data_IF_216502184353
#
_entry.id   IF_216502184353
#
_cell.length_a   1.000
_cell.length_b   1.000
_cell.length_c   1.000
_cell.angle_alpha   90.00
_cell.angle_beta   90.00
_cell.angle_gamma   90.00
#
_symmetry.space_group_name_H-M   'P 1'
#
loop_
_entity.id
_entity.type
_entity.pdbx_description
1 polymer ?
#
# COMPACT_ATOMS: atom_id res chain seq x y z
N UNK A 1 42.38 -11.95 -4.66
CA UNK A 1 40.76 -11.58 -4.49
C UNK A 1 40.34 -10.35 -4.12
N UNK A 2 41.18 -9.17 -3.62
CA UNK A 2 40.50 -7.86 -3.31
C UNK A 2 40.01 -6.82 -4.36
N UNK A 3 41.05 -7.15 -5.85
CA UNK A 3 40.08 -6.65 -6.81
C UNK A 3 38.97 -7.09 -7.49
N UNK A 4 38.42 -8.33 -7.22
CA UNK A 4 37.20 -9.24 -7.58
C UNK A 4 36.22 -8.50 -6.60
N UNK A 5 36.47 -8.06 -5.23
CA UNK A 5 35.80 -7.53 -4.21
C UNK A 5 35.04 -6.15 -4.81
N UNK A 6 36.15 -5.23 -5.42
CA UNK A 6 35.93 -4.42 -5.50
C UNK A 6 35.00 -4.23 -7.19
N UNK A 7 35.73 -5.06 -7.92
CA UNK A 7 34.36 -4.76 -9.17
C UNK A 7 33.03 -5.35 -8.76
N UNK A 8 32.95 -6.70 -7.70
CA UNK A 8 31.48 -6.95 -7.51
C UNK A 8 31.06 -5.53 -6.94
N UNK A 9 31.74 -4.94 -6.16
CA UNK A 9 31.09 -3.62 -5.23
C UNK A 9 30.60 -2.53 -6.47
N UNK A 10 31.52 -2.56 -7.26
CA UNK A 10 31.23 -1.49 -8.49
C UNK A 10 30.22 -1.84 -9.10
N UNK A 11 29.86 -3.01 -9.32
CA UNK A 11 28.11 -3.39 -9.96
C UNK A 11 27.50 -3.53 -9.23
N UNK A 12 26.91 -3.12 -8.23
CA UNK A 12 25.85 -2.99 -6.93
C UNK A 12 25.61 -1.48 -7.45
N UNK A 13 26.36 -0.61 -7.87
CA UNK A 13 26.28 1.12 -7.69
C UNK A 13 25.61 1.56 -9.01
N UNK A 14 25.65 0.73 -10.10
CA UNK A 14 25.48 1.33 -11.12
C UNK A 14 23.65 1.33 -11.38
N UNK A 15 22.93 1.41 -10.84
CA UNK A 15 21.01 1.12 -11.28
C UNK A 15 20.69 2.18 -10.15
N UNK A 16 21.14 3.27 -10.78
CA UNK A 16 19.98 5.00 -10.53
C UNK A 16 19.28 4.76 -11.85
N UNK A 17 18.83 3.83 -12.08
CA UNK A 17 17.56 4.52 -12.82
C UNK A 17 15.70 4.64 -12.04
N UNK A 18 15.67 5.98 -11.93
CA UNK A 18 14.32 6.68 -11.64
C UNK A 18 13.21 6.02 -12.26
N UNK A 19 12.74 4.66 -11.98
CA UNK A 19 11.72 4.24 -12.82
C UNK A 19 10.51 4.32 -11.65
N UNK A 20 9.56 4.16 -12.19
CA UNK A 20 8.54 4.92 -11.64
C UNK A 20 7.82 3.75 -10.80
N UNK A 21 7.33 4.17 -9.45
CA UNK A 21 6.77 3.27 -8.23
C UNK A 21 5.42 3.54 -8.19
N UNK A 22 4.39 2.48 -7.68
CA UNK A 22 3.41 2.30 -7.18
C UNK A 22 2.97 3.10 -6.19
N UNK A 23 1.78 4.60 -5.69
CA UNK A 23 1.87 4.46 -5.18
C UNK A 23 2.07 4.04 -3.39
N UNK A 24 2.94 5.12 -2.76
CA UNK A 24 3.07 4.55 -0.95
C UNK A 24 2.18 5.35 0.19
N UNK A 25 1.87 4.31 0.73
CA UNK A 25 0.99 4.65 1.81
C UNK A 25 2.02 4.92 3.26
N UNK A 26 1.67 5.47 3.93
CA UNK A 26 2.29 6.43 5.33
C UNK A 26 1.74 4.98 6.40
N UNK A 27 0.29 4.68 6.66
CA UNK A 27 -0.58 3.92 6.94
C UNK A 27 -1.09 2.65 6.16
N UNK A 28 0.23 2.45 5.69
CA UNK A 28 0.32 0.85 4.94
C UNK A 28 -0.56 -0.51 5.91
N UNK A 29 -0.34 -0.20 6.68
CA UNK A 29 -0.93 -0.97 8.15
C UNK A 29 -1.98 -1.07 8.01
N UNK A 30 -3.19 0.02 7.79
CA UNK A 30 -4.44 0.14 7.92
C UNK A 30 -5.13 -0.26 6.19
N UNK A 31 -4.28 -0.11 5.22
CA UNK A 31 -4.84 -0.39 4.30
C UNK A 31 -4.50 -1.70 3.28
N UNK A 32 -4.17 -2.83 4.10
CA UNK A 32 -3.35 -4.00 4.13
C UNK A 32 -3.95 -4.64 2.68
N UNK A 33 -5.25 -4.20 2.48
CA UNK A 33 -5.91 -5.33 1.09
C UNK A 33 -5.46 -5.07 0.06
N UNK A 34 -5.16 -3.64 -0.48
CA UNK A 34 -4.37 -3.14 -1.63
C UNK A 34 -2.93 -3.66 -1.49
N UNK A 35 -2.20 -4.01 -1.08
CA UNK A 35 -0.87 -4.89 -0.41
C UNK A 35 -0.89 -6.77 -0.50
N UNK A 36 -1.81 -6.79 0.04
CA UNK A 36 -2.10 -8.18 -0.30
C UNK A 36 -3.87 -8.95 -0.02
N UNK A 37 -3.79 -9.66 -1.60
CA UNK A 37 -5.42 -9.88 -1.15
C UNK A 37 -6.23 -10.88 -0.27
N UNK A 38 -5.10 -11.83 0.59
CA UNK A 38 -5.03 -12.79 1.46
C UNK A 38 -5.42 -11.75 3.06
N UNK A 39 -5.83 -10.68 2.83
CA UNK A 39 -6.20 -9.90 3.83
C UNK A 39 -8.13 -9.95 3.77
N UNK A 40 -8.40 -10.22 2.76
CA UNK A 40 -9.50 -9.60 2.48
C UNK A 40 -10.52 -10.23 3.72
N UNK A 41 -11.34 -9.59 4.69
CA UNK A 41 -12.19 -10.75 5.35
C UNK A 41 -11.52 -11.20 6.91
N UNK A 42 -10.01 -10.69 6.54
CA UNK A 42 -9.12 -11.02 8.25
C UNK A 42 -10.13 -10.49 9.34
N UNK A 43 -10.38 -9.02 9.15
CA UNK A 43 -11.32 -8.30 9.84
C UNK A 43 -12.34 -9.12 10.60
N UNK A 44 -13.28 -10.26 10.36
CA UNK A 44 -14.15 -10.88 10.32
C UNK A 44 -15.02 -10.44 10.66
N UNK A 45 -15.63 -8.95 10.55
CA UNK A 45 -16.65 -8.19 9.88
C UNK A 45 -16.64 -7.24 8.58
N UNK A 46 -17.68 -7.00 8.14
CA UNK A 46 -17.53 -6.13 6.62
C UNK A 46 -16.92 -4.36 7.40
N UNK A 47 -15.94 -4.28 6.94
CA UNK A 47 -15.14 -3.37 6.76
C UNK A 47 -14.88 -2.51 5.52
N UNK A 48 -15.45 -0.94 5.77
CA UNK A 48 -15.18 -0.21 4.65
C UNK A 48 -14.01 0.79 4.67
N UNK A 49 -13.52 1.30 3.94
CA UNK A 49 -11.34 1.98 4.36
C UNK A 49 -12.04 2.97 3.34
N UNK A 50 -11.63 4.46 3.26
CA UNK A 50 -11.07 5.57 2.53
C UNK A 50 -10.04 5.83 3.00
N UNK A 51 -9.39 6.61 1.86
CA UNK A 51 -8.06 6.98 2.31
C UNK A 51 -7.96 8.38 1.10
N UNK A 52 -7.37 9.31 1.36
CA UNK A 52 -6.60 10.35 0.12
C UNK A 52 -5.12 10.68 1.01
N UNK A 53 -4.11 10.67 -0.10
CA UNK A 53 -3.08 11.07 0.03
C UNK A 53 -2.78 12.80 -1.10
N UNK A 54 -1.98 13.54 -0.94
CA UNK A 54 -1.45 14.36 -1.41
C UNK A 54 0.12 14.24 -0.96
N UNK A 55 1.01 14.37 -1.96
CA UNK A 55 2.52 13.91 -1.57
C UNK A 55 2.91 15.25 -2.67
N UNK A 56 4.01 15.36 -1.55
CA UNK A 56 5.24 16.32 -2.05
C UNK A 56 4.78 17.28 -1.81
N UNK A 57 3.89 18.00 -1.04
CA UNK A 57 3.16 19.17 -1.30
C UNK A 57 3.63 20.64 -1.84
N UNK A 58 3.44 21.49 -2.29
CA UNK A 58 4.24 22.80 -3.23
C UNK A 58 5.00 22.18 -4.39
N UNK A 59 4.56 20.92 -4.69
CA UNK A 59 5.07 20.93 -6.03
C UNK A 59 4.39 21.09 -7.23
N UNK A 60 4.53 21.04 -8.29
CA UNK A 60 3.50 21.36 -9.08
C UNK A 60 3.34 20.04 -9.92
N UNK A 61 2.58 19.02 -10.42
CA UNK A 61 1.88 17.98 -10.99
C UNK A 61 2.45 17.03 -9.40
N UNK A 62 2.40 17.60 -8.27
CA UNK A 62 3.00 15.78 -7.38
C UNK A 62 1.47 15.13 -7.26
N UNK A 63 2.34 13.58 -6.66
CA UNK A 63 1.28 12.69 -6.62
C UNK A 63 0.08 12.95 -6.05
N UNK A 64 -1.22 12.60 -6.36
CA UNK A 64 -2.40 12.87 -5.04
C UNK A 64 -3.01 11.05 -5.78
N UNK A 65 -2.82 10.33 -4.23
CA UNK A 65 -3.85 9.04 -4.59
C UNK A 65 -5.05 9.12 -3.58
N UNK A 66 -6.00 8.73 -4.34
CA UNK A 66 -7.36 8.39 -3.47
C UNK A 66 -7.83 6.54 -3.29
N UNK A 67 -8.33 6.21 -2.24
CA UNK A 67 -8.24 4.85 -2.20
C UNK A 67 -9.64 4.69 -1.28
N UNK A 68 -10.60 3.63 -1.76
CA UNK A 68 -11.29 3.10 -1.52
C UNK A 68 -11.57 1.70 -1.02
N UNK A 69 -12.00 0.97 -0.35
CA UNK A 69 -12.16 -0.24 -0.16
C UNK A 69 -12.84 -0.78 1.03
N UNK A 70 -13.66 -1.75 0.38
CA UNK A 70 -14.47 -2.60 1.26
C UNK A 70 -14.57 -4.35 1.35
N UNK A 71 -14.65 -5.03 1.85
CA UNK A 71 -14.04 -6.15 2.43
C UNK A 71 -14.95 -7.04 3.74
N UNK A 72 -15.24 -8.28 3.52
CA UNK A 72 -15.53 -8.39 4.61
C UNK A 72 -15.45 -10.03 4.48
N UNK A 73 -15.60 -11.59 5.38
CA UNK A 73 -15.53 -12.33 5.33
C UNK A 73 -17.52 -12.40 5.09
N UNK A 74 -16.92 -14.09 4.49
CA UNK A 74 -18.36 -14.54 3.52
C UNK A 74 -18.85 -15.76 5.16
N UNK A 75 -19.74 -15.19 5.66
CA UNK A 75 -20.38 -15.52 6.54
C UNK A 75 -20.45 -17.53 6.56
N UNK A 76 -20.75 -18.30 7.60
CA UNK A 76 -20.90 -19.93 7.71
C UNK A 76 -19.47 -20.36 6.42
N UNK A 77 -18.65 -19.65 6.49
CA UNK A 77 -17.21 -20.22 5.31
C UNK A 77 -15.93 -19.88 5.55
N UNK A 78 -15.08 -20.55 4.84
CA UNK A 78 -13.69 -19.77 4.98
C UNK A 78 -13.27 -18.44 4.28
N UNK A 79 -14.30 -18.18 3.35
CA UNK A 79 -14.06 -17.16 2.27
C UNK A 79 -13.90 -16.26 2.80
N UNK A 80 -13.31 -14.84 2.15
CA UNK A 80 -13.13 -13.66 2.60
C UNK A 80 -12.90 -12.92 1.23
N UNK A 81 -14.40 -11.70 0.68
CA UNK A 81 -14.14 -10.99 -0.46
C UNK A 81 -13.56 -9.15 -0.36
N UNK A 82 -13.43 -8.73 -1.19
CA UNK A 82 -12.83 -7.63 -1.24
C UNK A 82 -13.05 -7.09 -2.41
N UNK A 83 -13.41 -5.71 -2.75
CA UNK A 83 -12.82 -4.87 -3.83
C UNK A 83 -12.54 -3.40 -3.68
N UNK A 84 -11.70 -2.94 -4.21
CA UNK A 84 -10.65 -1.72 -4.05
C UNK A 84 -10.78 -1.09 -5.08
N UNK A 85 -10.82 0.06 -4.99
CA UNK A 85 -10.57 1.33 -5.81
C UNK A 85 -9.39 2.15 -5.66
N UNK A 86 -8.73 2.43 -6.45
CA UNK A 86 -7.56 3.17 -5.93
C UNK A 86 -7.12 4.36 -7.58
N UNK A 87 -7.53 5.34 -7.34
CA UNK A 87 -6.88 6.40 -8.38
C UNK A 87 -5.66 7.11 -7.47
N UNK A 88 -4.72 7.09 -8.83
CA UNK A 88 -3.42 7.90 -8.88
C UNK A 88 -3.27 8.45 -9.66
N UNK A 89 -3.12 9.95 -9.48
CA UNK A 89 -2.92 11.31 -10.55
C UNK A 89 -1.25 11.92 -10.32
N UNK A 90 -0.57 11.35 -10.99
CA UNK A 90 0.85 12.01 -11.39
C UNK A 90 1.13 12.93 -12.63
N UNK A 91 1.37 14.02 -12.45
CA UNK A 91 1.49 15.33 -13.21
C UNK A 91 0.55 14.78 -14.50
N UNK A 92 1.28 14.67 -15.35
CA UNK A 92 -0.11 14.20 -17.12
C UNK A 92 -1.01 12.64 -16.89
N UNK A 93 -0.47 12.10 -15.42
CA UNK A 93 -0.86 10.50 -15.92
C UNK A 93 -2.52 10.59 -14.74
N UNK A 94 -3.30 9.90 -14.77
CA UNK A 94 -4.43 9.24 -13.88
C UNK A 94 -4.34 7.93 -14.09
N UNK A 95 -4.05 7.10 -13.47
CA UNK A 95 -4.57 5.38 -13.29
C UNK A 95 -6.00 5.32 -12.49
N UNK A 96 -6.92 4.35 -12.71
CA UNK A 96 -7.74 3.83 -11.87
C UNK A 96 -7.27 2.09 -12.34
N UNK A 97 -6.87 1.86 -10.64
CA UNK A 97 -6.97 0.24 -10.35
C UNK A 97 -8.16 0.17 -9.82
N UNK A 98 -9.72 -0.98 -10.21
CA UNK A 98 -10.31 -1.35 -9.75
C UNK A 98 -9.86 -3.22 -9.52
N UNK A 99 -10.16 -2.96 -8.53
CA UNK A 99 -9.71 -4.49 -8.13
C UNK A 99 -10.74 -5.24 -7.08
N UNK A 100 -11.01 -6.66 -7.84
CA UNK A 100 -11.74 -7.57 -6.67
C UNK A 100 -10.84 -8.16 -5.82
N UNK A 101 -11.00 -8.97 -4.76
CA UNK A 101 -10.12 -9.92 -3.93
C UNK A 101 -10.89 -11.18 -3.24
N UNK A 102 -10.46 -12.04 -3.19
CA UNK A 102 -10.66 -13.29 -2.68
C UNK A 102 -9.79 -14.00 -2.05
N UNK A 103 -9.78 -14.18 -0.80
CA UNK A 103 -9.04 -15.02 0.26
C UNK A 103 -10.15 -16.39 0.54
N UNK A 104 -8.77 -17.60 1.05
CA UNK A 104 -9.59 -18.51 1.83
C UNK A 104 -8.41 -19.12 3.23
N UNK A 105 -9.83 -19.09 4.22
CA UNK A 105 -8.24 -18.85 5.20
C UNK A 105 -8.30 -20.64 6.12
N UNK A 106 -7.25 -20.75 6.35
CA UNK A 106 -7.55 -22.58 7.24
C UNK A 106 -7.10 -21.90 8.51
N UNK A 107 -7.43 -22.97 9.48
CA UNK A 107 -7.14 -22.37 11.00
C UNK A 107 -6.00 -23.33 10.91
N UNK A 108 -5.01 -23.02 11.30
CA UNK A 108 -3.15 -24.05 11.57
C UNK A 108 -2.76 -24.06 13.07
N UNK A 109 -3.73 -23.42 14.03
CA UNK A 109 -3.70 -23.67 15.50
C UNK A 109 -5.06 -22.76 16.05
N UNK A 110 -5.00 -23.02 17.06
CA UNK A 110 -6.05 -22.50 18.33
C UNK A 110 -5.96 -20.83 17.94
N UNK A 111 -5.13 -20.52 17.61
CA UNK A 111 -4.95 -18.93 17.71
C UNK A 111 -4.41 -18.16 16.31
N UNK A 112 -3.91 -19.17 15.21
CA UNK A 112 -3.31 -18.54 14.03
C UNK A 112 -4.07 -19.45 12.90
N UNK A 113 -4.08 -18.63 11.87
CA UNK A 113 -4.87 -18.37 10.46
C UNK A 113 -3.67 -18.18 9.48
N UNK A 114 -4.16 -19.24 8.56
CA UNK A 114 -3.30 -19.07 6.80
C UNK A 114 -4.55 -18.41 6.39
N UNK A 115 -4.09 -17.65 5.36
CA UNK A 115 -5.08 -17.24 4.13
C UNK A 115 -4.42 -16.89 3.14
N UNK A 116 -4.81 -17.41 1.91
CA UNK A 116 -4.12 -17.55 0.55
C UNK A 116 -5.46 -16.46 -0.03
N UNK A 117 -5.04 -15.74 -0.91
CA UNK A 117 -5.49 -14.43 -1.45
C UNK A 117 -5.56 -14.73 -3.26
N UNK A 118 -6.11 -14.40 -4.09
CA UNK A 118 -6.12 -13.83 -5.29
C UNK A 118 -6.98 -12.57 -5.14
N UNK A 119 -6.34 -11.94 -6.33
CA UNK A 119 -6.85 -10.43 -7.20
C UNK A 119 -6.87 -10.81 -8.84
N UNK A 120 -8.01 -10.01 -8.67
CA UNK A 120 -8.16 -9.71 -10.29
C UNK A 120 -8.28 -8.19 -10.58
N UNK A 121 -7.73 -7.54 -10.91
CA UNK A 121 -7.27 -5.70 -11.27
C UNK A 121 -7.78 -5.62 -12.78
N UNK A 122 -8.29 -4.65 -12.93
CA UNK A 122 -8.96 -3.56 -13.94
C UNK A 122 -8.15 -2.47 -13.89
N UNK A 123 -6.47 -2.19 -14.66
CA UNK A 123 -6.44 -0.97 -14.64
C UNK A 123 -6.28 -0.01 -16.31
N UNK A 124 -6.93 1.40 -15.85
CA UNK A 124 -7.66 2.19 -16.70
C UNK A 124 -6.53 3.21 -16.59
N UNK A 125 -5.47 3.46 -17.33
CA UNK A 125 -4.67 4.34 -17.84
C UNK A 125 -4.98 5.44 -18.78
N UNK A 126 -4.75 7.13 -17.89
CA UNK A 126 -4.80 7.80 -18.92
C UNK A 126 -3.96 9.04 -18.79
N UNK A 127 -3.33 9.53 -19.75
CA UNK A 127 -2.21 10.38 -19.94
C UNK A 127 -2.61 11.65 -20.89
N UNK A 128 -2.62 12.46 -20.27
CA UNK A 128 -2.97 14.16 -21.02
C UNK A 128 -1.59 14.90 -21.37
N UNK A 129 -1.52 14.45 -22.79
CA UNK A 129 -0.14 14.69 -23.77
C UNK A 129 -0.44 16.63 -23.29
N UNK A 130 -1.57 17.24 -23.51
CA UNK A 130 -1.96 18.80 -23.32
C UNK A 130 -1.54 19.33 -22.11
N UNK A 131 -0.78 18.71 -21.11
CA UNK A 131 0.12 18.43 -20.17
C UNK A 131 1.38 19.04 -20.01
N UNK A 132 1.91 18.16 -21.26
CA UNK A 132 3.15 17.78 -21.19
C UNK A 132 3.67 19.74 -22.01
N UNK A 133 4.60 19.62 -22.22
CA UNK A 133 5.41 20.53 -22.82
C UNK A 133 6.53 20.02 -23.69
N UNK A 134 6.42 19.51 -24.46
CA UNK A 134 7.64 18.90 -25.33
C UNK A 134 8.64 19.23 -26.25
N UNK A 135 9.57 18.98 -26.13
CA UNK A 135 10.75 19.86 -26.94
C UNK A 135 10.27 20.06 -28.47
N UNK A 136 9.81 18.84 -28.82
CA UNK A 136 9.20 18.73 -30.37
C UNK A 136 7.30 18.39 -29.91
N UNK A 137 6.95 19.21 -30.55
CA UNK A 137 5.53 19.17 -31.11
C UNK A 137 4.73 18.32 -31.82
N UNK A 138 5.74 17.66 -32.61
CA UNK A 138 5.66 16.53 -33.60
C UNK A 138 6.08 15.45 -33.63
N UNK A 139 6.52 15.50 -32.20
CA UNK A 139 7.02 13.30 -31.95
C UNK A 139 5.86 12.94 -31.63
N UNK A 140 6.44 11.59 -32.64
CA UNK A 140 4.87 10.86 -32.76
C UNK A 140 4.71 9.86 -31.63
N UNK A 141 5.40 9.71 -30.50
CA UNK A 141 5.40 9.01 -29.20
C UNK A 141 4.44 9.89 -28.15
N UNK A 142 4.23 11.23 -28.54
CA UNK A 142 3.82 11.87 -27.56
C UNK A 142 2.49 12.14 -28.10
N UNK A 143 1.39 11.09 -28.31
CA UNK A 143 -0.23 11.00 -28.39
C UNK A 143 -0.41 10.76 -27.05
N UNK A 144 -2.02 11.27 -26.68
CA UNK A 144 -2.71 11.08 -25.70
C UNK A 144 -3.41 9.36 -25.36
N UNK A 145 -3.09 9.54 -24.45
CA UNK A 145 -3.29 7.75 -24.21
C UNK A 145 -4.82 7.84 -23.34
N UNK A 146 -5.98 8.03 -23.57
CA UNK A 146 -7.62 7.86 -23.35
C UNK A 146 -7.59 6.17 -23.07
N UNK A 147 -7.73 6.08 -21.73
CA UNK A 147 -8.74 5.05 -21.16
C UNK A 147 -8.30 3.56 -21.73
N UNK A 148 -6.64 3.10 -21.33
CA UNK A 148 -5.68 2.51 -22.28
C UNK A 148 -6.14 1.63 -20.61
N UNK A 149 -7.09 0.70 -21.24
CA UNK A 149 -7.30 -0.98 -20.25
C UNK A 149 -5.98 -2.14 -20.19
N UNK A 150 -5.66 -2.18 -19.14
CA UNK A 150 -4.82 -3.38 -19.12
C UNK A 150 -4.71 -3.61 -17.65
N UNK A 151 -5.82 -5.57 -18.27
CA UNK A 151 -6.21 -6.61 -16.78
C UNK A 151 -4.73 -7.27 -15.83
N UNK A 152 -5.05 -7.43 -14.87
CA UNK A 152 -3.77 -7.97 -13.58
C UNK A 152 -4.46 -8.96 -12.85
N UNK A 153 -3.57 -9.74 -12.38
CA UNK A 153 -3.75 -10.38 -11.57
C UNK A 153 -2.82 -10.88 -10.60
N UNK A 154 -3.16 -11.29 -9.04
CA UNK A 154 -2.13 -10.89 -8.22
C UNK A 154 -2.34 -12.11 -7.30
N UNK A 155 -1.72 -12.78 -6.28
CA UNK A 155 -2.15 -13.59 -5.04
C UNK A 155 -0.55 -13.07 -3.80
N UNK A 156 -1.24 -13.89 -2.52
CA UNK A 156 -0.65 -13.27 -1.64
C UNK A 156 -1.19 -14.81 -0.64
N UNK A 157 -0.17 -14.35 0.69
CA UNK A 157 0.00 -15.27 1.51
C UNK A 157 -0.16 -14.65 3.11
N UNK A 158 -1.01 -14.61 4.02
CA UNK A 158 -1.21 -14.26 5.25
C UNK A 158 -1.59 -15.14 6.05
N UNK A 159 -0.12 -15.04 7.12
CA UNK A 159 -0.41 -15.76 8.46
C UNK A 159 -0.60 -14.86 9.69
N UNK A 160 -1.17 -14.92 10.16
CA UNK A 160 -2.25 -13.62 11.47
C UNK A 160 -2.53 -14.97 12.33
N UNK A 161 -2.89 -13.85 13.59
CA UNK A 161 -3.69 -14.22 14.86
C UNK A 161 -4.49 -13.11 15.23
N UNK A 162 -4.98 -12.79 16.49
CA UNK A 162 -5.07 -11.57 17.03
C UNK A 162 -3.80 -10.42 17.47
N UNK A 163 -2.66 -10.85 17.75
CA UNK A 163 -1.61 -9.66 17.91
C UNK A 163 -0.55 -10.17 16.47
N UNK A 164 -0.30 -11.00 16.37
CA UNK A 164 0.88 -11.09 15.11
C UNK A 164 0.76 -11.31 13.53
N UNK A 165 1.33 -11.09 12.80
CA UNK A 165 0.87 -10.97 11.23
C UNK A 165 2.08 -11.72 10.63
N UNK A 166 2.34 -11.72 9.64
CA UNK A 166 3.32 -12.07 8.35
C UNK A 166 2.37 -12.42 7.22
N UNK A 167 2.86 -11.31 6.26
CA UNK A 167 2.14 -11.60 4.61
C UNK A 167 3.21 -11.71 3.23
N UNK A 168 3.17 -11.86 2.46
CA UNK A 168 4.09 -11.92 1.33
C UNK A 168 2.96 -11.97 0.28
N UNK A 169 3.26 -10.93 -0.49
CA UNK A 169 1.99 -10.84 -1.56
C UNK A 169 2.74 -10.08 -3.26
N UNK A 170 2.05 -10.95 -4.18
CA UNK A 170 2.14 -9.77 -5.46
C UNK A 170 0.77 -9.50 -6.37
N UNK A 171 0.57 -8.02 -5.64
CA UNK A 171 -0.31 -7.65 -6.39
C UNK A 171 -0.76 -7.91 -7.34
N UNK A 172 0.36 -7.49 -8.76
CA UNK A 172 -0.03 -7.49 -9.88
C UNK A 172 1.36 -8.45 -10.64
N UNK A 173 0.65 -9.42 -11.04
CA UNK A 173 2.00 -10.01 -11.92
C UNK A 173 2.14 -10.11 -13.50
N UNK A 174 1.38 -9.00 -14.07
CA UNK A 174 0.92 -8.64 -15.69
C UNK A 174 2.66 -7.69 -15.59
N UNK A 175 3.36 -7.68 -16.07
CA UNK A 175 3.83 -6.53 -16.52
C UNK A 175 3.49 -5.86 -17.98
N UNK A 176 3.01 -4.86 -17.37
CA UNK A 176 2.23 -4.01 -18.86
C UNK A 176 3.47 -2.88 -19.34
N UNK A 177 3.65 -3.07 -20.81
CA UNK A 177 4.52 -2.07 -21.73
C UNK A 177 3.57 -1.29 -22.11
N UNK A 178 2.84 0.10 -22.02
CA UNK A 178 1.91 0.98 -22.57
C UNK A 178 2.65 1.07 -23.83
N UNK A 179 2.64 0.84 -24.75
CA UNK A 179 2.85 0.84 -26.46
C UNK A 179 2.04 1.63 -27.31
N UNK A 180 2.25 2.63 -27.70
CA UNK A 180 1.76 2.28 -29.50
C UNK A 180 2.89 2.71 -30.23
N UNK A 181 1.95 2.17 -31.34
CA UNK A 181 3.23 1.48 -33.28
C UNK A 181 4.50 2.57 -33.09
N UNK A 182 5.43 1.09 -32.87
CA UNK A 182 6.60 1.41 -33.42
C UNK A 182 8.05 2.35 -32.54
N UNK A 183 8.19 1.60 -31.62
CA UNK A 183 10.12 2.51 -31.07
C UNK A 183 9.61 3.06 -29.45
N UNK A 184 10.34 2.05 -28.36
CA UNK A 184 10.45 2.56 -27.18
C UNK A 184 9.36 2.85 -26.48
N UNK A 185 9.57 1.92 -24.95
CA UNK A 185 7.95 2.11 -23.82
C UNK A 185 8.65 3.39 -23.20
N UNK A 186 7.60 4.10 -23.37
CA UNK A 186 6.65 5.54 -22.39
C UNK A 186 6.75 5.10 -20.98
N UNK A 187 5.88 4.16 -20.67
CA UNK A 187 5.61 3.62 -19.14
C UNK A 187 5.62 1.86 -19.07
N UNK A 188 6.41 1.13 -18.27
CA UNK A 188 6.51 -0.39 -17.90
C UNK A 188 5.93 -0.28 -16.14
N UNK A 189 4.86 -1.39 -16.36
CA UNK A 189 4.70 -1.70 -14.88
C UNK A 189 5.37 -2.59 -14.75
N UNK A 190 6.19 -2.69 -13.69
CA UNK A 190 6.69 -4.12 -12.35
C UNK A 190 6.49 -4.61 -12.02
N UNK A 191 6.87 -5.93 -11.43
CA UNK A 191 6.46 -6.63 -10.81
C UNK A 191 6.93 -6.21 -9.08
N UNK A 192 5.70 -5.81 -8.33
CA UNK A 192 6.23 -5.21 -7.17
C UNK A 192 5.91 -6.19 -6.13
N UNK A 193 7.02 -7.14 -5.59
CA UNK A 193 6.93 -8.05 -4.42
C UNK A 193 6.98 -7.32 -2.70
N UNK A 194 5.62 -7.86 -2.02
CA UNK A 194 5.75 -7.19 -0.60
C UNK A 194 5.65 -8.02 0.11
N UNK A 195 6.82 -7.99 1.26
CA UNK A 195 6.71 -8.25 2.27
C UNK A 195 6.40 -7.66 4.02
N UNK A 196 5.32 -8.13 4.34
CA UNK A 196 4.67 -7.21 5.95
C UNK A 196 4.79 -8.40 6.77
N UNK A 197 5.19 -7.75 8.03
CA UNK A 197 4.86 -8.32 8.97
C UNK A 197 4.92 -7.57 10.65
N UNK A 198 4.07 -7.52 11.29
CA UNK A 198 3.90 -6.65 13.13
C UNK A 198 3.60 -7.84 13.86
N UNK A 199 4.00 -7.07 14.85
CA UNK A 199 3.10 -7.39 16.26
C UNK A 199 2.74 -6.90 17.41
N UNK A 200 1.24 -7.24 17.92
CA UNK A 200 0.75 -6.11 19.19
C UNK A 200 1.29 -6.74 20.56
N UNK A 201 2.00 -6.04 21.12
CA UNK A 201 2.42 -6.06 22.24
C UNK A 201 1.59 -5.35 23.21
N UNK A 202 0.76 -6.20 24.50
CA UNK A 202 0.34 -5.76 25.72
C UNK A 202 1.71 -4.73 26.56
N UNK A 203 1.56 -3.57 26.79
CA UNK A 203 2.18 -2.97 27.50
C UNK A 203 1.80 -3.29 29.22
N UNK A 204 0.99 -3.30 29.17
CA UNK A 204 -0.06 -3.42 30.77
C UNK A 204 -0.85 -4.65 30.73
N UNK A 205 -1.38 -4.99 31.78
CA UNK A 205 -1.95 -6.09 32.75
C UNK A 205 -3.52 -5.66 31.63
N UNK A 206 -3.88 -4.41 32.00
CA UNK A 206 -5.32 -4.45 31.56
C UNK A 206 -5.43 -3.68 30.47
N UNK A 207 -4.56 -3.94 29.32
CA UNK A 207 -4.44 -3.79 27.83
C UNK A 207 -4.96 -2.12 27.55
N UNK A 208 -4.48 -1.19 28.46
CA UNK A 208 -4.93 0.01 28.08
C UNK A 208 -3.56 0.47 27.34
N UNK A 209 -2.20 -0.11 27.39
CA UNK A 209 -1.07 0.56 26.49
C UNK A 209 -0.66 -1.07 25.64
N UNK A 210 -0.71 -0.46 24.35
CA UNK A 210 -0.66 -1.77 23.22
C UNK A 210 0.68 -0.69 22.01
N UNK A 211 1.24 -1.54 21.72
CA UNK A 211 2.72 -1.13 21.06
C UNK A 211 2.34 -2.27 19.76
N UNK A 212 2.44 -1.21 18.37
CA UNK A 212 3.09 -2.16 17.41
C UNK A 212 3.90 -2.23 16.84
N UNK A 213 5.20 -2.79 16.54
CA UNK A 213 6.01 -2.37 15.46
C UNK A 213 5.39 -3.16 14.44
N UNK A 214 5.84 -2.34 13.23
CA UNK A 214 5.75 -3.26 11.66
C UNK A 214 6.44 -2.92 11.14
N UNK A 215 6.80 -3.31 9.84
CA UNK A 215 7.53 -3.28 8.92
C UNK A 215 7.03 -3.61 7.78
N UNK A 216 7.16 -3.02 6.54
CA UNK A 216 6.85 -3.47 4.90
C UNK A 216 7.88 -3.04 4.50
N UNK A 217 8.20 -4.29 3.59
CA UNK A 217 9.34 -4.30 2.31
C UNK A 217 8.72 -4.38 1.11
N UNK A 218 9.19 -3.62 0.23
CA UNK A 218 8.88 -3.51 -1.38
C UNK A 218 10.03 -4.02 -2.04
N UNK A 219 9.96 -5.08 -2.86
CA UNK A 219 11.20 -4.83 -3.59
C UNK A 219 10.73 -5.25 -5.28
N UNK A 220 11.17 -4.46 -6.44
CA UNK A 220 11.06 -4.20 -7.78
C UNK A 220 12.10 -4.37 -8.46
N UNK A 221 12.16 -5.15 -9.48
CA UNK A 221 13.32 -5.72 -10.34
C UNK A 221 13.84 -4.08 -11.20
N UNK A 222 15.10 -4.04 -10.62
CA UNK A 222 15.70 -2.82 -11.08
C UNK A 222 15.42 -1.57 -10.81
N UNK A 223 14.76 -1.25 -9.11
CA UNK A 223 14.88 -0.36 -8.04
C UNK A 223 15.64 -0.70 -7.09
N UNK A 224 15.96 0.67 -6.20
CA UNK A 224 16.44 0.34 -4.97
C UNK A 224 14.92 -0.68 -4.25
N UNK A 225 15.81 -1.41 -2.71
CA UNK A 225 14.94 -1.90 -1.86
C UNK A 225 14.57 -0.73 -1.21
N UNK A 226 13.09 -0.37 -0.64
CA UNK A 226 11.99 -0.02 -0.12
C UNK A 226 11.98 -0.83 1.30
N UNK A 227 12.40 -0.05 2.23
CA UNK A 227 11.53 -0.67 3.55
C UNK A 227 11.25 0.15 4.38
N UNK A 228 9.77 0.13 5.19
CA UNK A 228 9.44 0.99 5.94
C UNK A 228 9.53 0.28 7.25
N UNK A 229 9.58 0.99 7.96
CA UNK A 229 9.57 0.53 9.64
C UNK A 229 8.63 1.21 10.78
N UNK A 230 7.50 1.08 11.18
CA UNK A 230 7.20 1.79 11.92
C UNK A 230 6.56 1.10 12.92
N UNK A 231 6.31 2.40 14.35
CA UNK A 231 5.93 1.94 15.88
C UNK A 231 4.87 2.68 16.10
N UNK A 232 3.74 1.86 16.32
CA UNK A 232 2.64 3.08 16.87
C UNK A 232 1.94 2.69 18.05
N UNK A 233 1.98 3.59 18.98
CA UNK A 233 1.32 3.46 20.39
C UNK A 233 -0.29 3.27 20.56
N UNK A 234 -0.05 2.38 20.95
CA UNK A 234 -2.22 2.98 21.18
C UNK A 234 -2.38 2.81 22.84
N UNK A 235 -3.47 3.82 23.12
CA UNK A 235 -3.87 4.15 24.60
C UNK A 235 -5.23 4.20 24.56
N UNK A 236 -5.72 3.16 25.14
CA UNK A 236 -7.14 2.54 25.72
C UNK A 236 -8.04 2.44 24.42
N UNK A 237 -7.39 1.65 24.06
CA UNK A 237 -8.47 1.76 22.49
C UNK A 237 -8.76 2.30 21.78
N UNK A 238 -8.50 3.95 21.75
CA UNK A 238 -8.76 5.20 21.62
C UNK A 238 -8.24 6.24 20.68
N UNK A 239 -6.98 6.26 21.35
CA UNK A 239 -5.66 6.91 20.68
C UNK A 239 -4.72 6.57 20.32
N UNK A 240 -4.22 6.62 19.14
CA UNK A 240 -3.51 6.27 18.33
C UNK A 240 -2.49 7.26 18.20
N UNK A 241 -0.80 6.91 18.36
CA UNK A 241 0.52 7.76 18.01
C UNK A 241 1.31 6.85 17.52
N UNK A 242 1.59 7.30 16.13
CA UNK A 242 2.97 6.16 15.73
C UNK A 242 3.82 6.96 14.87
N UNK A 243 5.00 6.81 14.62
CA UNK A 243 6.27 7.24 13.76
C UNK A 243 6.84 6.19 13.22
N UNK A 244 7.43 6.41 11.87
CA UNK A 244 7.27 5.64 10.54
C UNK A 244 8.84 6.21 10.00
N UNK A 245 9.71 5.35 9.93
CA UNK A 245 10.97 5.37 9.15
C UNK A 245 10.77 4.52 7.63
N UNK A 246 10.79 5.20 6.59
CA UNK A 246 10.79 4.94 5.13
C UNK A 246 12.36 4.52 4.80
N UNK A 247 13.18 3.68 4.65
CA UNK A 247 14.60 3.82 3.91
C UNK A 247 14.89 4.73 2.79
N UNK A 248 15.59 5.72 3.01
CA UNK A 248 16.19 6.58 1.76
C UNK A 248 15.03 7.42 1.29
N UNK A 249 13.72 7.24 1.53
CA UNK A 249 12.40 8.54 1.26
C UNK A 249 12.37 9.39 2.05
N UNK A 250 11.16 8.95 3.49
CA UNK A 250 10.83 10.01 4.39
C UNK A 250 11.03 9.57 5.92
N UNK A 251 10.39 10.18 6.64
CA UNK A 251 10.61 10.21 8.38
C UNK A 251 8.89 10.35 8.22
N UNK A 252 7.87 9.73 9.48
CA UNK A 252 6.76 10.22 9.30
C UNK A 252 6.12 10.18 11.08
N UNK A 253 5.43 10.60 10.83
CA UNK A 253 4.52 11.15 12.22
C UNK A 253 2.73 10.89 11.56
N UNK A 254 2.07 10.19 12.84
CA UNK A 254 0.86 9.63 12.26
C UNK A 254 0.14 9.38 13.88
N UNK A 255 -1.12 10.17 13.98
CA UNK A 255 -1.83 10.11 15.03
C UNK A 255 -3.33 9.27 14.58
N UNK A 256 -4.15 8.59 15.18
CA UNK A 256 -5.39 7.92 14.76
C UNK A 256 -6.13 7.90 16.20
N UNK A 257 -7.80 8.24 15.82
CA UNK A 257 -8.81 7.97 16.78
C UNK A 257 -9.71 6.75 16.35
N UNK A 258 -9.89 6.30 17.26
CA UNK A 258 -11.27 5.44 17.34
C UNK A 258 -12.62 6.27 17.89
N UNK A 259 -13.43 6.67 17.05
CA UNK A 259 -14.26 7.98 17.52
C UNK A 259 -15.50 6.96 17.88
N UNK A 260 -15.60 5.83 17.55
CA UNK A 260 -16.71 4.89 17.87
C UNK A 260 -16.21 3.51 17.83
N UNK A 261 -17.09 2.20 18.34
CA UNK A 261 -16.28 1.08 18.02
C UNK A 261 -16.15 0.71 16.78
N UNK A 262 -16.59 1.12 15.64
CA UNK A 262 -16.22 1.08 14.21
C UNK A 262 -15.85 2.06 13.42
N UNK A 263 -16.15 3.41 13.73
CA UNK A 263 -15.42 4.61 13.03
C UNK A 263 -13.65 4.58 13.99
N UNK A 264 -12.89 4.72 12.96
CA UNK A 264 -11.75 5.11 12.98
C UNK A 264 -11.00 6.29 11.92
N UNK A 265 -10.40 7.01 12.49
CA UNK A 265 -10.00 8.13 11.84
C UNK A 265 -8.42 8.02 11.66
N UNK A 266 -7.62 8.15 11.13
CA UNK A 266 -6.38 8.39 11.18
C UNK A 266 -5.61 9.61 10.05
N UNK A 267 -4.62 10.07 10.73
CA UNK A 267 -4.06 11.22 9.66
C UNK A 267 -1.97 10.94 10.14
N UNK A 268 -1.54 10.88 8.79
CA UNK A 268 -0.38 10.75 8.89
C UNK A 268 0.60 12.06 7.98
N UNK A 269 1.71 12.68 8.46
CA UNK A 269 2.19 13.50 7.95
C UNK A 269 3.87 12.82 7.61
N UNK A 270 4.30 12.85 6.49
CA UNK A 270 5.29 12.18 6.09
C UNK A 270 6.59 13.73 5.58
N UNK A 271 7.69 13.68 5.96
CA UNK A 271 8.57 14.76 5.94
C UNK A 271 10.37 13.74 4.80
N UNK A 272 10.45 14.21 3.69
CA UNK A 272 11.01 13.69 2.61
C UNK A 272 12.69 13.68 3.41
N UNK A 273 13.36 12.72 3.73
CA UNK A 273 14.91 12.65 4.33
C UNK A 273 15.89 12.81 3.02
N UNK A 274 15.45 13.02 2.10
CA UNK A 274 16.20 13.14 0.17
C UNK A 274 16.03 14.79 -0.16
N UNK A 275 17.19 14.95 -0.74
CA UNK A 275 17.38 16.18 -1.76
C UNK A 275 15.67 16.95 -1.90
N UNK A 276 14.29 16.22 -2.34
CA UNK A 276 13.74 16.61 -2.19
C UNK A 276 12.68 17.33 -1.10
N UNK A 277 13.28 17.26 -0.22
CA UNK A 277 12.55 18.16 1.30
C UNK A 277 13.31 19.48 1.32
N UNK A 278 13.74 20.02 0.47
CA UNK A 278 13.98 21.08 -0.11
C UNK A 278 13.27 21.56 -0.84
N UNK A 279 12.09 21.35 -1.87
CA UNK A 279 11.56 21.43 -2.66
C UNK A 279 9.97 21.45 -2.15
N UNK A 280 9.49 20.66 -1.14
CA UNK A 280 8.36 20.55 -0.80
C UNK A 280 7.96 20.81 0.85
N UNK A 281 6.66 21.07 1.03
CA UNK A 281 6.42 20.64 2.53
C UNK A 281 6.31 19.28 3.08
N UNK A 282 6.47 18.70 2.81
CA UNK A 282 5.84 17.09 3.22
C UNK A 282 5.00 16.82 2.12
N UNK A 283 4.12 15.36 3.33
CA UNK A 283 3.15 14.67 2.33
C UNK A 283 2.20 14.34 2.78
N UNK A 284 1.19 14.68 2.88
CA UNK A 284 -0.68 14.57 3.87
C UNK A 284 -1.09 13.37 3.66
N UNK A 285 -1.59 12.16 4.30
CA UNK A 285 -2.39 11.62 4.41
C UNK A 285 -3.30 11.36 5.51
N UNK A 286 -4.72 11.33 4.96
CA UNK A 286 -5.91 11.20 5.85
C UNK A 286 -6.53 9.76 5.43
N UNK A 287 -7.22 9.28 6.51
CA UNK A 287 -8.05 7.99 6.26
C UNK A 287 -9.12 7.75 7.23
N UNK A 288 -10.58 7.45 6.43
CA UNK A 288 -11.33 6.76 7.40
C UNK A 288 -11.67 5.36 7.33
N UNK A 289 -11.81 4.28 8.62
CA UNK A 289 -12.35 3.06 8.37
C UNK A 289 -13.51 2.91 9.07
N UNK A 290 -14.62 2.25 8.74
CA UNK A 290 -15.93 2.28 9.11
C UNK A 290 -15.99 0.17 8.99
N UNK A 291 -16.50 -0.23 10.42
CA UNK A 291 -16.52 -1.49 10.71
C UNK A 291 -18.20 -1.66 11.24
N UNK A 292 -18.75 -2.40 10.42
CA UNK A 292 -20.30 -2.95 10.56
C UNK A 292 -20.30 -4.36 11.49
N UNK A 293 -20.06 -4.03 13.01
CA UNK A 293 -20.28 -5.13 13.90
C UNK A 293 -21.33 -5.54 13.84
N UNK A 294 -22.29 -7.13 13.33
CA UNK A 294 -22.98 -7.88 13.45
C UNK A 294 -23.14 -8.03 15.41
N UNK A 295 -24.43 -7.83 15.86
CA UNK A 295 -24.11 -7.81 17.12
C UNK A 295 -24.99 -9.30 17.88
N UNK A 296 -23.79 -10.27 17.08
CA UNK A 296 -23.84 -12.01 17.37
C UNK A 296 -22.67 -11.79 18.53
N UNK A 297 -22.74 -12.02 19.87
CA UNK A 297 -22.15 -12.23 21.42
C UNK A 297 -20.48 -12.45 21.40
N UNK A 298 -19.95 -11.89 19.89
CA UNK A 298 -18.42 -12.26 20.35
C UNK A 298 -17.76 -10.76 19.86
N UNK A 299 -17.76 -9.35 20.98
CA UNK A 299 -17.22 -8.63 20.46
C UNK A 299 -15.70 -8.62 20.58
N UNK A 300 -15.51 -8.75 19.00
CA UNK A 300 -13.92 -8.48 19.06
C UNK A 300 -13.46 -7.62 18.81
N UNK A 301 -12.42 -7.04 20.33
CA UNK A 301 -11.99 -5.86 20.60
C UNK A 301 -11.53 -5.10 19.04
N UNK A 302 -11.54 -3.84 18.95
CA UNK A 302 -11.02 -3.11 17.49
C UNK A 302 -9.92 -3.59 17.52
N UNK A 303 -9.86 -4.40 16.23
CA UNK A 303 -8.38 -5.06 15.73
C UNK A 303 -7.34 -3.81 15.54
N UNK A 304 -6.30 -3.93 16.11
CA UNK A 304 -4.93 -2.95 16.02
C UNK A 304 -4.41 -3.43 14.72
N UNK A 305 -5.08 -4.18 14.15
CA UNK A 305 -4.01 -4.79 12.75
C UNK A 305 -4.74 -4.15 11.75
#
# INVERSE_FOLDING_TARGET
MRTKLFYFVILFVSIASHAQQDAQYTQYMYNTININPAYAGSRGVLSIFGLYRTQWVGLDGAPETSSFSVNTPINNSRLGVGASLVNDKIGPTNENNISVDLSYTIQTSADFKLSFGIKGTANIFNLDVSKLNPDDAGDPQFQDLDNKFTPNVGAGVYWHSDKAYVGLSVPNFIETNRYDDNDVAIYKDKINYYLMAGYVFDLDKYQYYKFKPAILTKMVEGAPLQVDISANFMFYDKFMLGVAYRWSASLSAMVGFQITDGLYLGYGYDRETTNLNNYNSGSHEIFLRYEFFKNTGKITTPRFF
#
